data_IF_125900384897
#
_entry.id   IF_125900384897
#
_cell.length_a   1.000
_cell.length_b   1.000
_cell.length_c   1.000
_cell.angle_alpha   90.00
_cell.angle_beta   90.00
_cell.angle_gamma   90.00
#
_symmetry.space_group_name_H-M   'P 1'
#
loop_
_entity.id
_entity.type
_entity.pdbx_description
1 polymer ?
#
# COMPACT_ATOMS: atom_id res chain seq x y z
N UNK A 1 45.70 -6.86 -4.35
CA UNK A 1 45.50 -7.09 -3.24
C UNK A 1 46.04 -8.18 -2.91
N UNK A 2 46.97 -8.05 -1.57
CA UNK A 2 47.47 -8.91 -0.85
C UNK A 2 46.72 -9.95 -0.58
N UNK A 3 47.16 -11.90 -0.55
CA UNK A 3 46.49 -13.10 -0.50
C UNK A 3 46.40 -12.94 1.17
N UNK A 4 47.26 -12.28 2.07
CA UNK A 4 47.00 -12.69 3.66
C UNK A 4 45.82 -11.68 3.94
N UNK A 5 45.53 -10.42 3.15
CA UNK A 5 44.35 -9.69 3.65
C UNK A 5 43.15 -10.31 2.84
N UNK A 6 42.78 -11.20 1.81
CA UNK A 6 41.41 -11.83 1.58
C UNK A 6 41.82 -12.74 2.24
N UNK A 7 43.01 -13.69 3.01
CA UNK A 7 42.59 -14.78 4.27
C UNK A 7 41.84 -14.03 5.42
N UNK A 8 42.67 -12.83 5.92
CA UNK A 8 42.09 -12.32 7.01
C UNK A 8 40.40 -11.59 6.81
N UNK A 9 40.69 -11.19 5.92
CA UNK A 9 38.40 -10.53 5.65
C UNK A 9 38.00 -11.84 5.24
N UNK A 10 38.28 -13.05 5.07
CA UNK A 10 37.27 -14.46 4.88
C UNK A 10 37.03 -15.30 6.21
N UNK A 11 38.22 -15.20 7.20
CA UNK A 11 38.10 -15.49 8.36
C UNK A 11 37.08 -14.86 9.24
N UNK A 12 37.71 -13.36 9.00
CA UNK A 12 36.45 -12.34 9.54
C UNK A 12 34.76 -12.55 9.31
N UNK A 13 34.87 -12.90 8.08
CA UNK A 13 33.41 -13.22 7.46
C UNK A 13 32.99 -14.32 7.85
N UNK A 14 33.67 -15.53 7.96
CA UNK A 14 33.66 -16.53 8.63
C UNK A 14 32.41 -16.82 9.84
N UNK A 15 33.92 -15.99 10.64
CA UNK A 15 33.76 -15.97 12.26
C UNK A 15 32.76 -14.75 12.76
N UNK A 16 32.30 -13.84 11.93
CA UNK A 16 30.62 -13.17 11.89
C UNK A 16 29.20 -13.81 11.77
N UNK A 17 29.42 -14.88 10.59
CA UNK A 17 28.87 -16.17 10.05
C UNK A 17 28.19 -16.97 11.07
N UNK A 18 29.05 -17.57 11.77
CA UNK A 18 28.89 -18.91 12.94
C UNK A 18 29.30 -18.57 14.12
N UNK A 19 28.35 -19.30 14.61
CA UNK A 19 28.89 -19.11 16.47
C UNK A 19 29.86 -19.25 16.86
N UNK A 20 30.34 -18.69 18.01
CA UNK A 20 29.14 -18.10 18.84
C UNK A 20 29.12 -16.87 18.67
N UNK A 21 29.39 -16.32 17.97
CA UNK A 21 29.49 -14.63 17.37
C UNK A 21 27.99 -14.35 16.94
N UNK A 22 27.34 -15.04 16.27
CA UNK A 22 25.81 -15.35 15.45
C UNK A 22 25.46 -15.94 16.66
N UNK A 23 24.41 -15.12 16.99
CA UNK A 23 23.08 -15.81 18.34
C UNK A 23 22.13 -16.40 18.17
N UNK A 24 21.39 -17.19 18.80
CA UNK A 24 20.17 -17.57 18.12
C UNK A 24 19.16 -16.98 19.49
N UNK A 25 18.33 -16.15 18.45
CA UNK A 25 16.93 -15.26 19.41
C UNK A 25 16.15 -16.16 20.43
N UNK A 26 16.10 -15.25 21.33
CA UNK A 26 15.64 -15.71 23.04
C UNK A 26 14.81 -14.59 22.91
N UNK A 27 13.32 -15.09 22.60
CA UNK A 27 12.32 -14.20 22.38
C UNK A 27 11.56 -13.45 24.06
N UNK A 28 12.05 -14.50 25.08
CA UNK A 28 11.93 -14.15 26.24
C UNK A 28 12.64 -12.48 27.05
N UNK A 29 13.70 -12.23 25.88
CA UNK A 29 14.55 -10.98 25.98
C UNK A 29 14.39 -10.10 25.18
N UNK A 30 14.76 -8.77 25.54
CA UNK A 30 14.81 -7.48 24.67
C UNK A 30 15.48 -8.05 23.58
N UNK A 31 15.17 -7.42 22.57
CA UNK A 31 16.06 -7.18 21.19
C UNK A 31 16.56 -5.44 21.58
N UNK A 32 18.10 -5.13 20.65
CA UNK A 32 18.49 -4.07 20.22
C UNK A 32 18.42 -4.30 18.58
N UNK A 33 17.62 -3.35 17.98
CA UNK A 33 17.85 -3.12 16.35
C UNK A 33 18.49 -1.62 16.56
N UNK A 34 19.69 -1.82 15.61
CA UNK A 34 20.30 -0.79 15.39
C UNK A 34 20.51 -0.32 13.94
N UNK A 35 19.95 0.84 13.22
CA UNK A 35 19.78 1.01 12.19
C UNK A 35 20.41 2.31 11.71
N UNK A 36 20.87 2.20 10.22
CA UNK A 36 21.86 3.62 9.65
C UNK A 36 21.21 3.75 8.36
N UNK A 37 21.41 5.02 7.77
CA UNK A 37 21.15 5.24 6.60
C UNK A 37 22.01 5.76 5.56
N UNK A 38 22.35 5.70 4.51
CA UNK A 38 23.30 6.51 3.79
C UNK A 38 23.10 6.67 2.84
N UNK A 39 23.52 7.90 2.14
CA UNK A 39 22.99 7.76 0.41
C UNK A 39 23.52 7.11 -0.42
N UNK A 40 23.85 5.45 -0.09
CA UNK A 40 24.13 4.63 -0.73
C UNK A 40 23.06 3.17 -0.64
N UNK A 41 23.04 3.43 1.21
CA UNK A 41 21.90 1.97 1.33
C UNK A 41 21.67 2.36 2.47
N UNK A 42 20.36 1.42 2.98
CA UNK A 42 20.16 1.17 3.89
C UNK A 42 20.61 0.18 5.21
N UNK A 43 20.66 0.20 6.23
CA UNK A 43 21.53 -0.97 6.82
C UNK A 43 20.72 -0.93 8.60
N UNK A 44 20.54 -2.59 8.96
CA UNK A 44 20.05 -2.43 9.96
C UNK A 44 20.48 -4.35 10.47
N UNK A 45 20.98 -4.04 11.85
CA UNK A 45 21.74 -5.20 12.73
C UNK A 45 20.75 -5.34 14.16
N UNK A 46 20.17 -6.30 14.09
CA UNK A 46 19.42 -6.98 15.36
C UNK A 46 20.62 -7.26 16.17
N UNK A 47 20.27 -7.23 17.39
CA UNK A 47 21.12 -7.80 18.45
C UNK A 47 20.57 -8.27 19.81
N UNK A 48 21.02 -9.00 20.37
CA UNK A 48 20.45 -9.62 22.00
C UNK A 48 21.60 -9.65 23.00
N UNK A 49 21.24 -9.18 24.31
CA UNK A 49 21.83 -9.26 25.12
C UNK A 49 21.78 -10.92 25.35
N UNK A 50 22.90 -12.10 25.90
CA UNK A 50 21.68 -13.45 26.10
C UNK A 50 23.39 -13.48 27.66
N UNK A 51 23.14 -14.39 28.51
CA UNK A 51 24.24 -15.45 29.18
C UNK A 51 24.42 -16.55 28.97
N UNK A 52 26.16 -16.65 28.47
CA UNK A 52 26.48 -17.96 28.07
C UNK A 52 27.35 -18.28 29.15
N UNK A 53 27.75 -19.30 29.89
CA UNK A 53 28.46 -19.98 30.73
C UNK A 53 28.92 -18.46 31.96
N UNK A 54 27.37 -18.10 32.55
CA UNK A 54 28.11 -16.74 33.83
C UNK A 54 27.96 -15.40 33.06
N UNK A 55 28.11 -15.42 31.92
CA UNK A 55 28.89 -14.01 30.94
C UNK A 55 27.58 -13.58 30.25
N UNK A 56 27.90 -12.07 30.49
CA UNK A 56 26.63 -11.53 29.89
C UNK A 56 27.55 -11.10 28.29
N UNK A 57 26.63 -11.66 27.20
CA UNK A 57 27.17 -11.51 25.76
C UNK A 57 26.34 -10.82 25.04
N UNK A 58 27.09 -9.69 24.23
CA UNK A 58 26.43 -9.10 23.00
C UNK A 58 26.62 -9.39 21.93
N UNK A 59 25.65 -9.87 21.42
CA UNK A 59 26.21 -10.34 19.46
C UNK A 59 24.36 -10.05 18.73
N UNK A 60 25.16 -10.26 17.37
CA UNK A 60 24.27 -10.34 16.48
C UNK A 60 23.66 -11.22 15.80
N UNK A 61 22.01 -11.20 15.99
CA UNK A 61 21.12 -12.60 15.78
C UNK A 61 20.76 -12.58 14.03
N UNK A 62 20.51 -11.28 13.46
CA UNK A 62 20.35 -10.85 11.96
C UNK A 62 21.22 -9.55 11.11
N UNK A 63 21.61 -9.44 10.48
CA UNK A 63 21.93 -8.36 9.59
C UNK A 63 21.28 -8.20 8.69
N UNK A 64 20.93 -7.61 8.48
CA UNK A 64 20.41 -7.03 6.67
C UNK A 64 20.84 -5.42 5.92
N UNK A 65 20.79 -5.90 5.01
CA UNK A 65 21.20 -4.34 4.49
C UNK A 65 20.11 -4.10 2.41
N UNK A 66 20.04 -3.40 2.42
CA UNK A 66 19.90 -3.21 0.99
C UNK A 66 20.27 -1.83 0.25
N UNK A 67 20.42 -1.98 -1.08
CA UNK A 67 20.44 -0.38 -1.80
C UNK A 67 19.30 0.38 -1.93
N UNK A 68 19.75 1.53 -1.33
CA UNK A 68 18.32 2.60 -1.62
C UNK A 68 17.95 2.69 -3.14
N UNK A 69 16.58 2.69 -3.61
CA UNK A 69 15.77 2.68 -5.04
C UNK A 69 16.26 4.33 -5.29
N UNK A 70 16.50 4.40 -7.02
CA UNK A 70 16.32 5.50 -7.00
C UNK A 70 15.73 6.63 -6.84
N UNK A 71 14.45 6.33 -6.15
CA UNK A 71 13.28 7.20 -5.69
C UNK A 71 13.68 7.91 -3.85
N UNK A 72 14.10 7.00 -3.69
CA UNK A 72 14.33 6.88 -2.05
C UNK A 72 15.78 7.83 -2.11
N UNK A 73 16.66 7.96 -2.96
CA UNK A 73 17.76 8.72 -2.98
C UNK A 73 17.17 10.49 -2.87
N UNK A 74 16.05 10.75 -3.24
CA UNK A 74 15.72 11.85 -3.52
C UNK A 74 15.24 12.27 -1.57
N UNK A 75 15.58 12.38 -1.05
CA UNK A 75 14.81 12.09 0.97
C UNK A 75 15.92 12.38 1.28
N UNK A 76 15.74 13.48 2.46
CA UNK A 76 16.86 14.00 2.99
C UNK A 76 17.07 13.64 4.00
N UNK A 77 18.34 13.19 4.70
CA UNK A 77 18.99 12.15 6.05
C UNK A 77 17.78 11.57 7.14
N UNK A 78 17.13 12.57 7.45
CA UNK A 78 16.33 12.43 8.66
C UNK A 78 14.94 11.23 8.12
N UNK A 79 14.84 11.78 6.82
CA UNK A 79 13.43 10.90 5.67
C UNK A 79 13.91 9.43 5.61
N UNK A 80 15.38 9.39 5.29
CA UNK A 80 15.87 8.23 5.06
C UNK A 80 16.51 7.32 6.05
N UNK A 81 16.59 7.77 7.52
CA UNK A 81 16.51 7.01 8.51
C UNK A 81 15.11 6.90 8.87
N UNK A 82 14.24 7.16 8.91
CA UNK A 82 12.83 6.90 8.96
C UNK A 82 12.34 5.92 8.24
N UNK A 83 12.61 5.90 7.27
CA UNK A 83 12.47 5.02 5.61
C UNK A 83 13.28 3.25 6.06
N UNK A 84 14.48 4.03 6.84
CA UNK A 84 15.43 2.54 7.19
C UNK A 84 14.81 1.96 8.67
N UNK A 85 14.19 2.76 9.59
CA UNK A 85 13.37 2.04 10.48
C UNK A 85 12.31 1.64 10.05
N UNK A 86 11.81 1.93 9.39
CA UNK A 86 9.93 1.18 8.60
C UNK A 86 10.51 -0.03 7.42
N UNK A 87 11.64 -0.25 7.01
CA UNK A 87 11.84 -0.95 6.12
C UNK A 87 12.27 -2.31 7.21
N UNK A 88 13.05 -2.10 8.22
CA UNK A 88 13.96 -3.23 9.16
C UNK A 88 12.85 -3.57 9.71
N UNK A 89 11.75 -2.85 10.55
CA UNK A 89 10.62 -3.44 11.15
C UNK A 89 9.37 -4.23 10.18
N UNK A 90 9.54 -3.95 8.81
CA UNK A 90 8.31 -4.97 8.10
C UNK A 90 9.29 -5.98 7.73
N UNK A 91 10.72 -5.77 7.45
CA UNK A 91 11.95 -7.42 7.19
C UNK A 91 12.04 -7.81 8.50
N UNK A 92 12.19 -7.62 9.38
CA UNK A 92 12.17 -8.03 10.97
C UNK A 92 11.25 -8.57 12.07
N UNK A 93 9.33 -8.05 11.38
CA UNK A 93 8.91 -8.57 11.80
C UNK A 93 8.59 -9.67 12.87
N UNK A 94 9.25 -10.55 12.11
CA UNK A 94 8.89 -12.64 12.74
C UNK A 94 9.76 -12.60 13.95
N UNK A 95 10.70 -11.43 13.90
CA UNK A 95 11.66 -11.33 15.27
C UNK A 95 10.96 -10.67 16.58
N UNK A 96 10.36 -8.88 15.91
CA UNK A 96 10.03 -7.90 16.65
C UNK A 96 8.92 -7.91 16.82
N UNK A 97 7.66 -8.32 16.39
CA UNK A 97 6.21 -8.43 16.68
C UNK A 97 6.34 -9.28 18.03
N UNK A 98 5.07 -7.98 19.01
CA UNK A 98 5.18 -8.96 20.18
C UNK A 98 6.24 -8.55 21.11
N UNK A 99 7.03 -8.23 20.88
CA UNK A 99 8.43 -8.04 21.97
C UNK A 99 8.62 -6.78 22.06
N UNK A 100 9.62 -6.65 22.98
CA UNK A 100 10.22 -5.18 23.54
C UNK A 100 11.56 -5.55 22.69
N UNK A 101 11.80 -4.27 22.49
CA UNK A 101 13.20 -4.02 21.94
C UNK A 101 13.55 -2.47 21.71
N UNK A 102 15.00 -1.82 21.62
CA UNK A 102 15.72 -0.70 21.80
C UNK A 102 15.76 -0.41 20.48
N UNK A 103 15.45 0.81 19.63
CA UNK A 103 15.91 1.23 18.74
C UNK A 103 16.83 2.16 18.65
N UNK A 104 17.97 2.04 18.18
CA UNK A 104 19.11 2.51 17.87
C UNK A 104 19.51 2.90 16.71
N UNK A 105 19.89 4.56 17.28
CA UNK A 105 20.16 5.25 16.29
C UNK A 105 21.27 6.60 16.18
N UNK A 106 21.69 6.99 14.81
CA UNK A 106 22.33 8.49 15.11
C UNK A 106 21.96 9.39 14.83
N UNK A 107 21.15 9.74 15.03
CA UNK A 107 20.14 10.95 14.57
C UNK A 107 19.27 11.44 15.56
N UNK A 108 18.53 12.74 15.70
CA UNK A 108 17.50 13.01 16.64
C UNK A 108 16.06 12.81 15.77
N UNK A 109 16.03 13.36 14.49
CA UNK A 109 15.27 13.63 13.87
C UNK A 109 13.69 12.60 13.62
N UNK A 110 13.94 11.34 13.75
CA UNK A 110 12.93 10.41 13.99
C UNK A 110 12.06 10.34 15.46
N UNK A 111 12.53 10.85 16.11
CA UNK A 111 11.79 11.07 17.47
C UNK A 111 10.77 12.48 17.52
N UNK A 112 11.49 13.42 16.36
CA UNK A 112 10.60 14.71 16.09
C UNK A 112 9.30 14.00 14.89
N UNK A 113 9.99 13.18 14.28
CA UNK A 113 9.16 12.64 12.47
C UNK A 113 7.85 12.14 13.32
N UNK A 114 8.14 11.42 14.39
CA UNK A 114 7.00 10.54 15.33
C UNK A 114 6.17 11.50 16.06
N UNK A 115 6.18 12.20 16.61
CA UNK A 115 5.63 13.42 17.01
C UNK A 115 5.21 14.56 16.18
N UNK A 116 5.43 14.62 14.74
CA UNK A 116 4.60 15.32 14.02
C UNK A 116 2.98 15.27 13.63
N UNK A 117 2.10 16.01 13.76
CA UNK A 117 1.11 16.56 13.69
C UNK A 117 0.38 15.88 12.09
N UNK A 118 1.45 17.35 11.37
CA UNK A 118 1.12 17.38 9.99
C UNK A 118 2.63 16.91 9.18
N UNK A 119 2.30 15.32 9.30
CA UNK A 119 3.48 14.82 7.90
C UNK A 119 3.06 14.43 6.88
N UNK A 120 4.07 14.89 5.58
CA UNK A 120 4.31 14.06 4.22
C UNK A 120 3.09 13.27 4.46
N UNK A 121 2.13 12.94 3.20
CA UNK A 121 2.06 11.60 2.83
C UNK A 121 2.92 10.41 3.15
N UNK A 122 3.87 10.22 2.32
CA UNK A 122 4.71 9.10 2.74
C UNK A 122 5.32 8.85 3.96
N UNK A 123 5.28 10.16 4.62
CA UNK A 123 5.73 10.33 6.45
C UNK A 123 4.43 9.61 7.11
N UNK A 124 3.32 9.99 6.90
CA UNK A 124 2.34 9.50 7.14
C UNK A 124 1.86 8.41 7.05
N UNK A 125 1.96 7.59 6.21
CA UNK A 125 2.12 6.05 5.90
C UNK A 125 2.96 5.28 6.95
N UNK A 126 4.42 5.82 6.36
CA UNK A 126 5.43 5.26 7.85
C UNK A 126 5.06 5.16 9.29
N UNK A 127 4.70 6.55 9.70
CA UNK A 127 4.39 6.26 10.93
C UNK A 127 2.80 5.39 11.07
N UNK A 128 2.32 5.30 10.45
CA UNK A 128 0.76 4.21 10.03
C UNK A 128 1.21 2.71 11.03
N UNK A 129 2.27 2.59 9.81
CA UNK A 129 3.47 1.05 10.16
C UNK A 129 3.56 0.71 11.02
N UNK A 130 3.78 1.90 11.55
CA UNK A 130 4.88 1.82 13.25
C UNK A 130 4.00 2.02 14.43
N UNK A 131 2.67 2.22 14.03
CA UNK A 131 1.85 2.52 15.21
C UNK A 131 1.83 1.14 15.90
N UNK A 132 1.64 -0.23 15.25
CA UNK A 132 1.71 -1.53 16.25
C UNK A 132 2.87 -1.45 17.03
N UNK A 133 4.28 -1.15 17.33
CA UNK A 133 5.70 -1.36 17.58
C UNK A 133 5.63 -0.14 18.93
N UNK A 134 4.50 0.77 18.57
CA UNK A 134 4.89 2.28 19.44
C UNK A 134 5.34 1.88 20.90
N UNK A 135 4.21 1.06 21.87
CA UNK A 135 4.46 0.63 22.88
C UNK A 135 5.42 -0.18 23.74
N UNK A 136 6.08 -0.81 22.89
CA UNK A 136 7.27 -1.57 23.33
C UNK A 136 8.56 -1.00 22.35
N UNK A 137 8.76 -0.19 21.91
CA UNK A 137 9.92 0.28 20.67
C UNK A 137 10.07 1.92 21.36
N UNK A 138 10.88 1.63 22.45
CA UNK A 138 12.09 2.65 23.01
C UNK A 138 13.02 2.89 22.02
N UNK A 139 12.84 4.23 21.33
CA UNK A 139 13.49 4.68 20.32
C UNK A 139 14.89 6.04 21.02
N UNK A 140 16.15 5.24 20.81
CA UNK A 140 17.47 6.14 21.59
C UNK A 140 18.17 6.74 20.51
N UNK A 141 18.90 8.18 21.14
CA UNK A 141 19.84 8.28 20.05
C UNK A 141 21.08 7.98 20.81
N UNK A 142 22.15 7.95 20.07
CA UNK A 142 23.42 7.80 20.90
C UNK A 142 24.42 7.69 19.91
N UNK A 143 25.38 8.61 19.82
CA UNK A 143 26.73 8.63 19.41
C UNK A 143 27.62 8.03 18.67
N UNK A 144 27.82 8.21 17.49
CA UNK A 144 28.90 7.60 16.22
C UNK A 144 30.10 6.36 16.81
N UNK A 145 30.14 6.13 17.89
CA UNK A 145 31.24 5.20 18.12
C UNK A 145 30.64 3.62 18.41
N UNK A 146 29.27 4.05 18.24
CA UNK A 146 28.67 2.38 18.91
C UNK A 146 27.90 1.97 17.60
N UNK A 147 27.67 2.40 16.94
CA UNK A 147 27.61 2.57 15.40
C UNK A 147 27.75 1.53 14.26
N UNK A 148 28.83 1.00 14.05
CA UNK A 148 29.98 0.61 13.14
C UNK A 148 29.63 -0.48 12.63
N UNK A 149 28.49 -1.59 13.26
CA UNK A 149 27.53 -2.60 12.79
C UNK A 149 26.52 -1.92 12.03
N UNK A 150 25.83 -0.99 11.72
CA UNK A 150 24.96 -0.80 10.86
C UNK A 150 25.39 0.14 10.20
N UNK A 151 26.42 0.90 10.32
CA UNK A 151 26.85 2.22 9.35
C UNK A 151 28.08 1.48 8.08
N UNK A 152 29.01 0.04 8.41
CA UNK A 152 29.13 -0.43 7.62
C UNK A 152 28.10 -1.04 6.46
N UNK A 153 27.30 -1.12 6.84
CA UNK A 153 26.42 -2.33 6.24
C UNK A 153 25.81 -1.15 5.05
N UNK A 154 24.96 0.12 6.18
CA UNK A 154 24.20 1.15 5.13
C UNK A 154 25.45 1.83 4.54
N UNK A 155 26.53 1.75 4.38
CA UNK A 155 27.55 1.92 3.03
C UNK A 155 28.08 1.11 2.14
N UNK A 156 28.33 0.12 2.47
CA UNK A 156 28.12 -1.47 1.55
C UNK A 156 27.30 -1.88 1.35
N UNK A 157 26.00 -1.59 1.34
CA UNK A 157 24.51 -2.45 0.81
C UNK A 157 24.53 -3.24 -0.04
N UNK A 158 23.91 -4.50 -0.04
CA UNK A 158 23.98 -5.46 -0.87
C UNK A 158 23.34 -4.96 -2.22
N UNK A 159 23.09 -5.38 -3.17
CA UNK A 159 21.66 -5.55 -4.37
C UNK A 159 20.35 -5.22 -3.62
N UNK A 160 19.31 -4.08 -4.34
CA UNK A 160 18.16 -4.78 -3.86
C UNK A 160 17.48 -5.62 -5.29
N UNK A 161 17.49 -6.92 -5.06
CA UNK A 161 17.57 -7.53 -6.01
C UNK A 161 16.76 -8.99 -5.41
N UNK A 162 16.11 -9.86 -6.31
CA UNK A 162 15.61 -11.54 -5.45
C UNK A 162 16.34 -11.98 -5.02
N UNK A 163 17.69 -11.92 -4.83
CA UNK A 163 19.17 -12.69 -4.37
C UNK A 163 18.96 -12.29 -2.79
N UNK A 164 18.64 -11.19 -2.74
CA UNK A 164 18.89 -10.11 -1.11
C UNK A 164 17.47 -10.83 -0.74
N UNK A 165 17.49 -11.55 0.83
CA UNK A 165 16.20 -11.97 1.48
C UNK A 165 15.63 -10.58 2.12
N UNK A 166 16.64 -9.06 2.01
CA UNK A 166 16.18 -7.97 2.73
C UNK A 166 15.45 -7.25 1.42
N UNK A 167 15.13 -7.75 0.04
CA UNK A 167 14.74 -6.95 -1.27
C UNK A 167 13.72 -6.32 -1.19
N UNK A 168 13.31 -5.21 -1.36
CA UNK A 168 11.93 -4.67 -1.53
C UNK A 168 11.60 -3.89 -2.81
N UNK A 169 10.58 -5.31 -3.17
CA UNK A 169 10.32 -4.93 -5.26
C UNK A 169 9.91 -3.26 -5.60
N UNK A 170 10.33 -2.95 -6.40
CA UNK A 170 10.52 -1.84 -7.10
C UNK A 170 9.11 -1.69 -7.31
N UNK A 171 8.30 -0.91 -6.29
CA UNK A 171 7.09 -1.02 -6.50
C UNK A 171 6.50 -1.99 -6.86
N UNK A 172 6.04 -2.99 -6.09
CA UNK A 172 4.76 -3.51 -5.71
C UNK A 172 3.75 -2.52 -5.89
N UNK A 173 3.04 -2.68 -7.55
CA UNK A 173 1.99 -1.59 -7.63
C UNK A 173 0.94 -1.73 -6.07
N UNK A 174 0.97 -0.63 -6.36
CA UNK A 174 0.11 -0.16 -4.91
C UNK A 174 -1.07 -1.53 -4.51
N UNK A 175 -0.72 -2.60 -3.27
CA UNK A 175 -2.03 -3.20 -3.63
C UNK A 175 -3.08 -2.54 -3.22
N UNK A 176 -3.83 -2.46 -4.71
CA UNK A 176 -5.11 -1.61 -3.96
C UNK A 176 -5.56 -2.93 -3.81
N UNK A 177 -6.25 -2.80 -2.43
CA UNK A 177 -7.24 -4.07 -1.80
C UNK A 177 -8.14 -4.25 -3.24
N UNK A 178 -8.72 -5.16 -3.67
CA UNK A 178 -9.70 -5.75 -3.99
C UNK A 178 -10.67 -5.28 -3.01
N UNK A 179 -10.86 -3.83 -3.12
CA UNK A 179 -12.35 -4.21 -2.52
C UNK A 179 -13.26 -5.08 -2.34
N UNK A 180 -12.89 -5.97 -2.37
CA UNK A 180 -13.98 -7.22 -2.58
C UNK A 180 -15.68 -6.78 -1.69
N UNK A 181 -16.37 -6.46 -3.10
CA UNK A 181 -17.77 -6.08 -1.92
C UNK A 181 -18.65 -6.64 -1.10
N UNK A 182 -18.16 -5.60 0.33
CA UNK A 182 -19.04 -5.67 1.48
C UNK A 182 -20.43 -5.39 1.10
N UNK A 183 -20.93 -6.18 0.14
CA UNK A 183 -22.53 -6.16 0.13
C UNK A 183 -22.19 -8.06 0.73
N UNK A 184 -22.56 -7.85 2.03
CA UNK A 184 -23.23 -8.84 2.90
C UNK A 184 -24.26 -9.52 2.15
N UNK A 185 -23.86 -11.24 1.68
CA UNK A 185 -24.62 -11.99 1.02
C UNK A 185 -25.11 -11.77 -0.62
N UNK A 186 -23.76 -12.07 -1.07
CA UNK A 186 -23.40 -12.54 -1.94
C UNK A 186 -23.39 -13.96 -2.47
N UNK A 187 -24.27 -15.00 -2.88
CA UNK A 187 -24.26 -16.51 -3.11
C UNK A 187 -23.19 -16.27 -4.15
N UNK A 188 -22.64 -17.42 -4.75
CA UNK A 188 -21.70 -17.77 -5.04
C UNK A 188 -22.03 -18.16 -6.42
N UNK A 189 -23.67 -18.50 -6.20
CA UNK A 189 -24.42 -17.92 -7.69
C UNK A 189 -24.04 -16.99 -8.45
N UNK A 190 -23.98 -15.60 -7.74
CA UNK A 190 -23.81 -14.28 -8.46
C UNK A 190 -22.48 -14.29 -9.04
N UNK A 191 -21.12 -14.50 -8.50
CA UNK A 191 -19.96 -14.67 -9.07
C UNK A 191 -19.90 -15.77 -10.45
N UNK A 192 -21.13 -16.55 -10.45
CA UNK A 192 -21.03 -17.80 -11.53
C UNK A 192 -21.99 -16.73 -12.76
N UNK A 193 -23.19 -16.72 -12.32
CA UNK A 193 -24.05 -15.26 -13.09
C UNK A 193 -22.96 -14.84 -14.15
N UNK A 194 -21.98 -13.67 -13.40
CA UNK A 194 -21.27 -12.82 -13.95
C UNK A 194 -20.36 -13.45 -15.07
N UNK A 195 -19.48 -14.18 -14.30
CA UNK A 195 -18.65 -14.85 -15.54
C UNK A 195 -19.51 -15.37 -16.16
N UNK A 196 -20.75 -15.82 -16.38
CA UNK A 196 -21.39 -16.35 -17.98
C UNK A 196 -21.59 -14.80 -18.42
N UNK A 197 -22.34 -14.08 -18.47
CA UNK A 197 -22.78 -12.58 -18.80
C UNK A 197 -21.63 -12.36 -19.78
N UNK A 198 -20.39 -12.59 -19.51
CA UNK A 198 -18.85 -12.28 -20.07
C UNK A 198 -19.17 -12.98 -21.96
N UNK A 199 -19.18 -14.35 -21.55
CA UNK A 199 -19.39 -14.83 -22.90
C UNK A 199 -20.64 -14.86 -23.71
N UNK A 200 -22.05 -13.80 -23.48
CA UNK A 200 -22.74 -13.20 -23.99
C UNK A 200 -22.48 -11.75 -24.42
N UNK A 201 -21.56 -10.92 -23.84
CA UNK A 201 -20.92 -9.48 -23.73
C UNK A 201 -19.98 -9.58 -25.38
N UNK A 202 -19.87 -8.83 -25.95
CA UNK A 202 -19.17 -8.68 -27.26
C UNK A 202 -17.42 -8.51 -26.67
N UNK A 203 -17.49 -7.23 -25.81
CA UNK A 203 -16.54 -6.48 -25.39
C UNK A 203 -16.16 -7.03 -24.24
N UNK A 204 -16.80 -7.51 -23.83
CA UNK A 204 -15.75 -8.42 -22.00
C UNK A 204 -15.55 -9.92 -22.96
N UNK A 205 -16.30 -10.39 -23.95
CA UNK A 205 -15.35 -11.72 -24.93
C UNK A 205 -14.12 -10.89 -25.03
N UNK A 206 -14.33 -10.30 -26.01
CA UNK A 206 -12.98 -9.70 -26.41
C UNK A 206 -11.95 -9.11 -25.45
N UNK A 207 -12.37 -8.46 -24.19
CA UNK A 207 -11.03 -8.22 -23.44
C UNK A 207 -11.06 -9.52 -22.88
N UNK A 208 -11.24 -10.69 -22.31
CA UNK A 208 -11.27 -12.03 -22.06
C UNK A 208 -10.03 -12.69 -22.92
N UNK A 209 -10.20 -12.26 -24.19
CA UNK A 209 -9.17 -12.95 -25.09
C UNK A 209 -7.86 -12.09 -25.08
N UNK A 210 -8.04 -11.23 -25.03
CA UNK A 210 -6.92 -9.87 -24.63
C UNK A 210 -6.06 -10.40 -23.68
N UNK A 211 -6.84 -10.14 -22.78
CA UNK A 211 -5.86 -10.43 -21.12
C UNK A 211 -5.48 -11.49 -20.77
N UNK A 212 -5.84 -12.61 -21.44
CA UNK A 212 -5.62 -14.12 -21.49
C UNK A 212 -4.33 -14.44 -22.49
N UNK A 213 -4.59 -14.27 -23.56
CA UNK A 213 -3.25 -14.17 -24.75
C UNK A 213 -1.93 -13.14 -23.97
N UNK A 214 -2.20 -12.36 -23.46
CA UNK A 214 -1.49 -11.25 -23.15
C UNK A 214 -0.64 -10.73 -24.45
N UNK A 215 -1.25 -10.34 -25.48
CA UNK A 215 -0.86 -10.40 -26.78
C UNK A 215 -1.78 -8.93 -27.20
N UNK A 216 -1.08 -7.89 -27.96
CA UNK A 216 -1.59 -6.54 -28.34
C UNK A 216 -2.21 -6.94 -29.69
N UNK A 217 -3.40 -7.65 -30.03
CA UNK A 217 -4.21 -7.88 -30.98
C UNK A 217 -4.57 -6.14 -31.32
N UNK A 218 -4.33 -5.54 -32.76
CA UNK A 218 -4.53 -4.31 -32.50
C UNK A 218 -6.25 -4.59 -33.53
N UNK A 219 -6.32 -5.72 -33.90
CA UNK A 219 -7.96 -6.03 -34.88
C UNK A 219 -8.60 -6.10 -33.67
N UNK A 220 -8.81 -6.73 -32.57
CA UNK A 220 -9.62 -7.03 -31.29
C UNK A 220 -9.71 -5.61 -30.32
N UNK A 221 -8.72 -5.01 -30.49
CA UNK A 221 -8.80 -3.12 -30.12
C UNK A 221 -9.38 -2.58 -30.42
N UNK A 222 -9.32 -2.06 -31.98
CA UNK A 222 -10.19 -1.48 -32.51
C UNK A 222 -11.58 -1.86 -32.59
N UNK A 223 -11.70 -3.08 -32.22
CA UNK A 223 -13.42 -3.11 -32.26
C UNK A 223 -13.86 -3.38 -30.77
N UNK A 224 -13.50 -2.63 -29.67
CA UNK A 224 -13.35 -2.09 -28.93
C UNK A 224 -14.36 -0.81 -28.55
N UNK A 225 -15.60 -0.90 -28.04
CA UNK A 225 -16.21 0.36 -27.83
C UNK A 225 -15.21 1.47 -27.33
N UNK A 226 -15.54 2.78 -27.31
CA UNK A 226 -14.46 3.90 -27.05
C UNK A 226 -14.13 4.04 -25.59
N UNK A 227 -15.34 3.56 -25.25
CA UNK A 227 -15.16 3.66 -23.50
C UNK A 227 -14.03 2.34 -22.74
N UNK A 228 -14.20 1.27 -23.47
CA UNK A 228 -13.52 0.26 -23.13
C UNK A 228 -12.17 0.11 -23.43
N UNK A 229 -11.83 0.39 -24.94
CA UNK A 229 -10.70 0.77 -25.46
C UNK A 229 -10.10 1.57 -25.02
N UNK A 230 -10.50 2.98 -24.47
CA UNK A 230 -9.50 3.86 -23.47
C UNK A 230 -9.18 3.30 -22.03
N UNK A 231 -9.82 2.30 -21.64
CA UNK A 231 -9.57 2.36 -20.23
C UNK A 231 -8.64 1.21 -20.54
N UNK A 232 -8.92 0.40 -21.34
CA UNK A 232 -7.91 -0.97 -22.05
C UNK A 232 -6.60 -0.35 -22.11
N UNK A 233 -6.41 0.50 -23.29
CA UNK A 233 -5.30 1.59 -23.38
C UNK A 233 -4.32 1.58 -22.00
N UNK A 234 -4.94 2.61 -21.27
CA UNK A 234 -4.71 3.09 -19.98
C UNK A 234 -4.42 1.89 -18.40
N UNK A 235 -4.29 0.37 -19.19
CA UNK A 235 -4.31 -0.67 -18.50
C UNK A 235 -4.74 -0.95 -17.26
N UNK A 236 -6.28 -0.65 -17.37
CA UNK A 236 -7.28 -0.80 -16.17
C UNK A 236 -7.50 -2.00 -15.98
N UNK A 237 -7.88 -2.76 -16.96
CA UNK A 237 -8.44 -4.08 -16.96
C UNK A 237 -7.55 -5.01 -16.51
N UNK A 238 -7.64 -5.96 -15.51
CA UNK A 238 -7.38 -7.13 -14.95
C UNK A 238 -7.96 -8.49 -14.90
N UNK A 239 -7.39 -9.59 -15.19
CA UNK A 239 -8.49 -10.78 -14.72
C UNK A 239 -8.04 -11.27 -13.85
N UNK A 240 -8.58 -11.99 -12.78
CA UNK A 240 -8.23 -12.84 -12.12
C UNK A 240 -9.54 -13.65 -11.62
N UNK A 241 -9.17 -15.46 -11.58
CA UNK A 241 -10.29 -16.18 -11.12
C UNK A 241 -11.30 -16.14 -12.49
N UNK A 242 -11.23 -15.43 -13.74
CA UNK A 242 -12.05 -15.62 -14.68
C UNK A 242 -12.95 -14.29 -14.03
N UNK A 243 -12.60 -13.53 -13.73
CA UNK A 243 -13.26 -12.51 -13.54
C UNK A 243 -12.61 -11.09 -13.97
N UNK A 244 -13.30 -10.10 -14.47
CA UNK A 244 -12.77 -8.79 -14.89
C UNK A 244 -12.78 -7.89 -13.86
N UNK A 245 -11.15 -7.32 -13.69
CA UNK A 245 -11.81 -6.21 -12.67
C UNK A 245 -11.45 -4.82 -13.43
N UNK A 246 -11.80 -3.83 -13.09
CA UNK A 246 -11.50 -2.54 -13.45
C UNK A 246 -10.73 -1.85 -12.45
N UNK A 247 -9.55 -1.56 -12.60
CA UNK A 247 -8.78 -0.67 -11.68
C UNK A 247 -9.20 0.39 -12.38
N UNK A 248 -9.27 1.73 -10.90
CA UNK A 248 -9.43 3.19 -10.68
C UNK A 248 -7.87 3.59 -10.03
N UNK A 249 -8.28 4.87 -9.89
CA UNK A 249 -6.35 5.48 -9.72
C UNK A 249 -6.23 4.71 -7.98
N UNK A 250 -7.32 4.60 -7.33
CA UNK A 250 -7.25 4.28 -6.00
C UNK A 250 -7.75 2.85 -5.52
N UNK A 251 -8.75 1.77 -6.41
CA UNK A 251 -9.41 1.30 -5.94
C UNK A 251 -9.41 0.13 -7.29
N UNK A 252 -10.21 -1.19 -7.14
CA UNK A 252 -9.78 -2.25 -8.32
C UNK A 252 -11.53 -2.67 -7.74
N UNK A 253 -12.30 -2.77 -9.00
CA UNK A 253 -13.74 -3.42 -8.43
C UNK A 253 -14.35 -4.11 -9.64
N UNK A 254 -15.16 -5.09 -9.54
CA UNK A 254 -15.21 -5.87 -10.40
C UNK A 254 -16.10 -5.41 -11.68
N UNK A 255 -15.97 -5.48 -12.95
CA UNK A 255 -16.90 -5.36 -14.13
C UNK A 255 -18.40 -6.09 -14.34
N UNK A 256 -19.20 -6.09 -14.75
CA UNK A 256 -20.63 -5.94 -15.17
C UNK A 256 -21.23 -5.71 -16.11
N UNK A 257 -21.60 -6.51 -17.01
CA UNK A 257 -22.54 -6.41 -17.88
C UNK A 257 -23.89 -6.91 -18.35
N UNK A 258 -24.26 -7.88 -17.54
CA UNK A 258 -25.75 -8.05 -17.47
C UNK A 258 -26.81 -7.00 -16.80
N UNK A 259 -27.93 -6.88 -17.55
CA UNK A 259 -28.66 -5.84 -17.04
C UNK A 259 -29.39 -6.05 -15.58
N UNK A 260 -29.76 -7.30 -15.68
CA UNK A 260 -30.50 -8.02 -14.43
C UNK A 260 -29.45 -8.25 -13.26
N UNK A 261 -27.82 -8.41 -13.19
CA UNK A 261 -27.08 -8.20 -12.25
C UNK A 261 -26.95 -6.43 -11.76
N UNK A 262 -26.80 -5.55 -12.88
CA UNK A 262 -26.92 -3.97 -12.76
C UNK A 262 -27.83 -3.76 -12.07
N UNK A 263 -29.19 -4.13 -12.37
CA UNK A 263 -30.35 -3.49 -11.51
C UNK A 263 -30.53 -4.09 -9.96
N UNK A 264 -29.96 -5.30 -9.72
CA UNK A 264 -29.65 -5.97 -7.79
C UNK A 264 -28.75 -5.19 -7.45
N UNK A 265 -27.54 -4.65 -7.85
CA UNK A 265 -26.84 -4.03 -7.48
C UNK A 265 -27.01 -2.19 -7.34
N UNK A 266 -27.78 -2.17 -8.23
CA UNK A 266 -28.36 -0.62 -7.76
C UNK A 266 -29.35 -0.65 -6.98
N UNK A 267 -30.25 -1.70 -6.74
CA UNK A 267 -31.05 -1.94 -5.72
C UNK A 267 -30.14 -2.08 -4.26
N UNK A 268 -29.18 -3.23 -3.92
CA UNK A 268 -28.66 -3.10 -3.03
C UNK A 268 -28.27 -1.45 -2.49
N UNK A 269 -27.15 -0.59 -3.24
CA UNK A 269 -26.63 -0.11 -3.00
C UNK A 269 -27.79 1.35 -2.77
N UNK A 270 -28.67 1.45 -3.61
CA UNK A 270 -29.90 2.43 -3.22
C UNK A 270 -31.03 2.14 -2.38
N UNK A 271 -31.59 0.72 -1.85
CA UNK A 271 -32.76 0.79 -1.37
C UNK A 271 -32.67 -0.63 -0.05
N UNK A 272 -31.55 -0.76 0.22
CA UNK A 272 -31.33 -2.23 0.95
C UNK A 272 -31.18 -1.22 2.39
N UNK A 273 -31.90 -1.96 3.51
CA UNK A 273 -31.88 -2.06 4.87
C UNK A 273 -30.59 -0.80 5.64
N UNK A 274 -29.29 -1.58 4.77
CA UNK A 274 -28.03 -1.15 5.94
C UNK A 274 -28.07 0.19 4.79
N UNK A 275 -28.37 0.34 3.26
CA UNK A 275 -28.04 1.20 2.87
C UNK A 275 -28.65 2.50 3.17
N UNK A 276 -30.26 2.39 3.45
CA UNK A 276 -31.24 3.55 3.27
C UNK A 276 -31.11 4.24 1.76
N UNK A 277 -32.43 5.19 1.87
CA UNK A 277 -32.42 5.61 0.16
C UNK A 277 -31.88 6.85 0.18
N UNK A 278 -30.75 6.92 0.03
CA UNK A 278 -29.61 7.30 -0.28
C UNK A 278 -29.17 8.42 -1.21
N UNK A 279 -28.85 9.77 -0.97
CA UNK A 279 -29.00 10.62 -2.21
C UNK A 279 -27.74 10.26 -3.00
N UNK A 280 -28.84 10.74 -4.34
CA UNK A 280 -27.99 10.01 -5.69
C UNK A 280 -26.55 10.35 -5.92
N UNK A 281 -26.26 11.53 -5.16
CA UNK A 281 -24.49 11.09 -4.94
C UNK A 281 -23.71 10.68 -4.55
N UNK A 282 -24.43 9.75 -3.24
CA UNK A 282 -24.16 8.79 -1.78
C UNK A 282 -24.12 7.60 -2.38
N UNK A 283 -24.96 7.20 -3.57
CA UNK A 283 -25.39 6.16 -4.28
C UNK A 283 -24.34 5.85 -5.58
N UNK A 284 -23.87 7.02 -6.44
CA UNK A 284 -22.85 6.98 -7.23
C UNK A 284 -21.87 6.48 -6.23
N UNK A 285 -20.96 7.80 -5.38
CA UNK A 285 -20.17 6.99 -4.54
C UNK A 285 -19.89 5.62 -4.01
N UNK A 286 -21.09 5.22 -3.61
CA UNK A 286 -20.97 3.64 -3.17
C UNK A 286 -20.93 2.92 -4.26
N UNK A 287 -21.61 3.04 -5.21
CA UNK A 287 -21.22 2.31 -6.94
C UNK A 287 -19.93 2.30 -7.23
N UNK A 288 -19.46 3.31 -7.55
CA UNK A 288 -17.89 3.64 -8.01
C UNK A 288 -17.19 2.79 -6.78
N UNK A 289 -16.89 2.16 -5.90
CA UNK A 289 -15.91 1.60 -5.22
C UNK A 289 -16.73 0.32 -5.29
N UNK A 290 -17.80 -0.56 -5.85
CA UNK A 290 -18.10 -1.92 -5.68
C UNK A 290 -17.85 -2.41 -7.20
N UNK A 291 -18.63 -1.77 -8.04
CA UNK A 291 -18.90 -2.39 -9.74
C UNK A 291 -18.45 -1.24 -10.61
N UNK A 292 -17.94 -2.06 -11.45
CA UNK A 292 -17.85 -0.77 -13.10
C UNK A 292 -18.57 -1.92 -14.11
N UNK A 293 -19.70 -0.53 -14.96
CA UNK A 293 -19.61 -0.83 -16.35
C UNK A 293 -19.71 0.25 -17.31
N UNK A 294 -19.80 0.19 -18.45
CA UNK A 294 -19.72 1.63 -19.77
C UNK A 294 -20.57 2.67 -18.87
N UNK A 295 -22.17 2.79 -18.81
CA UNK A 295 -22.88 3.69 -18.58
C UNK A 295 -23.12 4.15 -16.83
N UNK A 296 -22.43 3.49 -16.37
CA UNK A 296 -22.86 3.02 -14.73
C UNK A 296 -23.06 4.68 -13.98
N UNK A 297 -22.59 5.72 -14.76
CA UNK A 297 -22.81 7.37 -13.89
C UNK A 297 -24.38 7.87 -14.54
N UNK A 298 -25.05 7.53 -15.82
CA UNK A 298 -25.99 7.17 -16.44
C UNK A 298 -27.24 6.57 -15.75
N UNK A 299 -26.92 5.60 -15.97
CA UNK A 299 -28.23 4.45 -14.98
C UNK A 299 -28.47 4.72 -13.61
N UNK A 300 -27.54 5.16 -12.69
CA UNK A 300 -27.44 5.44 -11.42
C UNK A 300 -28.34 6.53 -11.36
N UNK A 301 -27.87 7.49 -12.24
CA UNK A 301 -28.46 9.25 -12.03
C UNK A 301 -30.18 8.77 -12.82
N UNK A 302 -30.21 8.23 -13.52
CA UNK A 302 -31.55 7.61 -13.85
C UNK A 302 -32.52 6.62 -13.05
N UNK A 303 -31.92 5.37 -12.13
CA UNK A 303 -32.29 4.71 -11.20
C UNK A 303 -32.96 5.95 -9.74
N UNK A 304 -31.93 6.86 -9.33
CA UNK A 304 -32.41 7.75 -8.92
C UNK A 304 -33.47 8.48 -8.72
N UNK A 305 -33.49 8.97 -9.96
CA UNK A 305 -34.43 9.55 -10.85
C UNK A 305 -36.22 8.99 -10.60
N UNK A 306 -36.14 7.31 -10.73
CA UNK A 306 -37.33 6.97 -10.89
C UNK A 306 -37.47 6.24 -9.72
N UNK A 307 -37.16 6.53 -8.32
CA UNK A 307 -36.87 6.20 -7.12
C UNK A 307 -38.34 7.10 -6.57
N UNK A 308 -39.46 6.76 -6.15
CA UNK A 308 -40.50 8.04 -5.83
C UNK A 308 -40.23 7.95 -4.09
N UNK A 309 -39.60 7.04 -3.47
CA UNK A 309 -39.22 7.89 -2.43
C UNK A 309 -38.09 8.53 -1.72
N UNK A 310 -37.18 8.55 -3.05
CA UNK A 310 -36.16 9.58 -3.20
C UNK A 310 -36.89 11.29 -3.40
N UNK A 311 -37.33 11.22 -4.49
CA UNK A 311 -38.49 12.04 -5.07
C UNK A 311 -39.39 12.78 -4.03
N UNK A 312 -39.64 11.66 -3.07
CA UNK A 312 -40.26 12.33 -2.24
C UNK A 312 -39.81 12.95 -0.78
N UNK A 313 -38.49 12.69 -0.35
CA UNK A 313 -37.52 12.92 0.47
C UNK A 313 -36.60 14.29 0.41
N UNK A 314 -36.33 14.34 -0.75
CA UNK A 314 -34.77 15.12 -1.52
C UNK A 314 -35.80 16.29 -2.41
N UNK A 315 -36.77 17.03 -2.19
CA UNK A 315 -37.62 18.57 -2.31
C UNK A 315 -36.30 19.22 -2.04
N UNK A 316 -35.82 20.37 -3.05
CA UNK A 316 -34.88 20.97 -2.97
C UNK A 316 -35.06 22.25 -1.89
N UNK A 317 -34.26 22.08 -0.94
CA UNK A 317 -34.21 23.12 0.24
C UNK A 317 -33.86 24.16 -0.54
N UNK A 318 -33.24 24.38 -1.51
CA UNK A 318 -32.69 26.05 -1.86
C UNK A 318 -33.93 26.89 -1.90
N UNK A 319 -33.54 27.90 -1.20
CA UNK A 319 -34.69 29.00 -1.41
C UNK A 319 -34.70 29.63 -2.90
N UNK A 320 -35.40 30.12 -3.32
CA UNK A 320 -35.43 30.90 -4.63
C UNK A 320 -34.28 32.01 -4.16
N UNK A 321 -33.79 31.89 -5.07
CA UNK A 321 -32.28 32.52 -5.44
C UNK A 321 -32.96 34.57 -5.44
N UNK A 322 -33.32 34.94 -4.37
CA UNK A 322 -33.31 36.11 -4.64
C UNK A 322 -32.92 37.20 -5.53
N UNK A 323 -33.53 38.42 -6.72
CA UNK A 323 -32.90 38.99 -7.79
C UNK A 323 -31.38 39.82 -7.09
N UNK A 324 -30.62 39.33 -8.02
CA UNK A 324 -29.47 40.01 -7.68
C UNK A 324 -29.64 41.92 -7.27
N UNK A 325 -29.08 41.89 -6.44
CA UNK A 325 -29.04 43.35 -5.73
C UNK A 325 -27.84 44.14 -5.93
N UNK A 326 -28.13 44.74 -7.35
CA UNK A 326 -26.79 45.62 -7.94
C UNK A 326 -26.39 46.88 -6.58
N UNK A 327 -25.57 46.34 -5.97
CA UNK A 327 -24.47 47.15 -5.30
C UNK A 327 -24.28 48.99 -5.99
N UNK A 328 -25.11 49.64 -5.35
CA UNK A 328 -24.74 51.12 -6.07
C UNK A 328 -23.37 51.69 -5.85
N UNK A 329 -22.16 51.71 -6.56
CA UNK A 329 -20.91 52.32 -6.03
C UNK A 329 -20.37 53.72 -5.46
N UNK A 330 -19.98 53.39 -4.21
CA UNK A 330 -20.21 54.77 -3.49
C UNK A 330 -19.65 56.20 -4.62
N UNK A 331 -20.66 57.05 -4.06
CA UNK A 331 -19.97 58.43 -4.69
C UNK A 331 -19.20 59.51 -4.65
N UNK A 332 -18.29 59.03 -3.29
CA UNK A 332 -17.28 59.56 -3.07
C UNK A 332 -15.85 58.71 -2.40
N UNK A 333 -14.94 59.41 -2.70
CA UNK A 333 -13.84 58.81 -2.81
C UNK A 333 -13.20 58.56 -1.34
#
# INVERSE_FOLDING_TARGET
MNVDRVKAFESLRQALTTAPLLLMPDFKRPFKLYIDASGDGLGAALHQVQIFNDKSMKGPICLISRKIKPTEARYGAGQMEFLCLVWALEKLNYFLNGCVFEVIKNCTTVKSLLKMKAPNRNMLRCQIAMQEYRGNMPIVHKDGNIYKNADGMSRWPLPNNFDNPAYVPAEASPQIPIEGISVTDLNTTFFEEVRNSYTQDTNCSMLFQLLIKGCKDNSLIHALEDVWRKSYDERRFHLLEGIIYHRTKQKCVMTVVERSLINLVLKECHESLFSGHLSGDKTREKIQTCIWWSMWQHDVSEYCKTCDRFQKSNKSTCKILGDMIKIQEPSRP
#
